data_IF_159904718627
#
_entry.id   IF_159904718627
#
_cell.length_a   1.000
_cell.length_b   1.000
_cell.length_c   1.000
_cell.angle_alpha   90.00
_cell.angle_beta   90.00
_cell.angle_gamma   90.00
#
_symmetry.space_group_name_H-M   'P 1'
#
loop_
_entity.id
_entity.type
_entity.pdbx_description
1 polymer ?
#
# COMPACT_ATOMS: atom_id res chain seq x y z
N UNK A 1 -4.75 1.13 -24.46
CA UNK A 1 -4.20 0.39 -23.98
C UNK A 1 -4.85 -0.55 -22.91
N UNK A 2 -4.96 -2.33 -22.61
CA UNK A 2 -5.67 -2.68 -21.65
C UNK A 2 -5.53 -2.65 -20.50
N UNK A 3 -6.11 -1.19 -19.70
CA UNK A 3 -6.25 -1.42 -18.89
C UNK A 3 -7.53 -1.95 -18.46
N UNK A 4 -6.83 -2.69 -17.16
CA UNK A 4 -8.10 -3.99 -15.94
C UNK A 4 -7.47 -5.26 -16.41
N UNK A 5 -7.95 -5.60 -14.74
CA UNK A 5 -8.07 -7.07 -14.68
C UNK A 5 -8.62 -8.39 -15.66
N UNK A 6 -8.27 -8.25 -17.01
CA UNK A 6 -9.22 -8.92 -17.92
C UNK A 6 -8.13 -9.96 -18.34
N UNK A 7 -8.45 -11.25 -18.19
CA UNK A 7 -7.63 -12.53 -18.07
C UNK A 7 -7.14 -12.63 -19.52
N UNK A 8 -5.57 -12.77 -19.72
CA UNK A 8 -5.35 -12.66 -21.40
C UNK A 8 -5.03 -14.47 -21.45
N UNK A 9 -4.96 -14.70 -23.04
CA UNK A 9 -5.16 -16.22 -23.44
C UNK A 9 -6.68 -16.56 -23.04
N UNK A 10 -7.45 -16.05 -23.61
CA UNK A 10 -9.09 -16.67 -23.67
C UNK A 10 -9.39 -17.35 -24.68
N UNK A 11 -8.32 -17.22 -25.95
CA UNK A 11 -8.87 -18.42 -27.37
C UNK A 11 -7.21 -18.81 -27.67
N UNK A 12 -6.95 -19.82 -28.47
CA UNK A 12 -6.03 -21.11 -28.66
C UNK A 12 -5.15 -19.97 -29.54
N UNK A 13 -5.74 -18.95 -30.43
CA UNK A 13 -4.59 -18.03 -30.70
C UNK A 13 -4.04 -16.71 -30.08
N UNK A 14 -4.59 -16.42 -29.17
CA UNK A 14 -3.95 -15.78 -28.05
C UNK A 14 -3.04 -16.19 -27.01
N UNK A 15 -3.57 -18.26 -26.91
CA UNK A 15 -2.97 -18.24 -26.01
C UNK A 15 -1.36 -18.87 -26.87
N UNK A 16 -1.29 -18.96 -28.31
CA UNK A 16 -0.30 -19.52 -28.58
C UNK A 16 0.88 -17.66 -29.09
N UNK A 17 -0.10 -17.31 -29.73
CA UNK A 17 0.64 -15.95 -29.67
C UNK A 17 1.66 -15.55 -28.30
N UNK A 18 1.02 -15.97 -26.94
CA UNK A 18 1.14 -15.35 -25.49
C UNK A 18 2.78 -16.49 -25.53
N UNK A 19 2.58 -17.76 -25.79
CA UNK A 19 3.78 -18.95 -25.93
C UNK A 19 4.98 -18.36 -26.86
N UNK A 20 4.91 -17.30 -28.26
CA UNK A 20 5.75 -17.67 -29.04
C UNK A 20 6.57 -15.91 -28.38
N UNK A 21 5.43 -15.29 -28.02
CA UNK A 21 6.12 -13.77 -27.35
C UNK A 21 7.19 -14.12 -26.27
N UNK A 22 6.75 -14.91 -25.01
CA UNK A 22 7.68 -15.64 -24.40
C UNK A 22 9.40 -16.55 -24.70
N UNK A 23 8.80 -16.65 -25.43
CA UNK A 23 9.99 -17.35 -26.30
C UNK A 23 11.03 -16.30 -27.18
N UNK A 24 10.63 -15.56 -27.63
CA UNK A 24 11.29 -14.52 -28.28
C UNK A 24 11.95 -13.65 -27.36
N UNK A 25 10.94 -12.73 -25.98
CA UNK A 25 11.73 -12.17 -25.04
C UNK A 25 12.84 -12.95 -24.63
N UNK A 26 12.77 -14.14 -24.28
CA UNK A 26 13.64 -15.07 -23.41
C UNK A 26 15.20 -15.10 -24.42
N UNK A 27 14.75 -15.38 -25.52
CA UNK A 27 15.62 -15.24 -26.74
C UNK A 27 16.55 -13.87 -26.64
N UNK A 28 15.87 -12.83 -26.53
CA UNK A 28 16.20 -11.32 -26.66
C UNK A 28 17.27 -11.14 -25.56
N UNK A 29 17.49 -12.62 -24.55
CA UNK A 29 18.07 -12.32 -23.17
C UNK A 29 17.79 -11.58 -21.74
N UNK A 30 16.19 -11.37 -21.87
CA UNK A 30 15.54 -11.44 -20.43
C UNK A 30 16.20 -11.62 -19.15
N UNK A 31 16.11 -11.96 -18.08
CA UNK A 31 16.14 -12.55 -17.30
C UNK A 31 15.08 -13.11 -16.38
N UNK A 32 14.26 -12.62 -16.34
CA UNK A 32 12.90 -13.39 -15.82
C UNK A 32 11.68 -12.81 -16.73
N UNK A 33 10.67 -13.45 -17.00
CA UNK A 33 9.16 -13.16 -16.78
C UNK A 33 7.96 -12.67 -15.79
N UNK A 34 7.55 -12.03 -15.90
CA UNK A 34 6.40 -11.62 -14.91
C UNK A 34 4.98 -11.93 -16.55
N UNK A 35 4.49 -12.80 -15.52
CA UNK A 35 3.00 -13.68 -16.25
C UNK A 35 2.03 -13.23 -15.25
N UNK A 36 1.38 -12.19 -15.76
CA UNK A 36 -0.25 -10.93 -15.08
C UNK A 36 -1.34 -11.89 -15.95
N UNK A 37 -2.40 -12.63 -15.04
CA UNK A 37 -3.52 -12.17 -15.25
C UNK A 37 -3.48 -13.54 -16.59
N UNK A 38 -2.57 -14.39 -16.47
CA UNK A 38 -3.02 -15.55 -17.34
C UNK A 38 -3.55 -17.32 -16.94
N UNK A 39 -4.96 -17.89 -17.86
CA UNK A 39 -4.85 -19.02 -17.07
C UNK A 39 -3.58 -20.14 -16.64
N UNK A 40 -4.01 -20.58 -15.24
CA UNK A 40 -3.12 -21.49 -14.89
C UNK A 40 -2.30 -22.51 -16.15
N UNK A 41 -2.84 -23.04 -16.72
CA UNK A 41 -2.01 -24.13 -17.05
C UNK A 41 -1.43 -23.86 -18.79
N UNK A 42 -1.96 -22.05 -19.15
CA UNK A 42 -1.45 -21.55 -19.96
C UNK A 42 0.19 -21.24 -19.04
N UNK A 43 0.22 -20.43 -17.89
CA UNK A 43 1.33 -20.37 -17.57
C UNK A 43 2.35 -21.35 -17.23
N UNK A 44 1.49 -22.54 -17.11
CA UNK A 44 2.42 -23.55 -16.94
C UNK A 44 2.86 -24.01 -17.91
N UNK A 45 2.71 -23.96 -19.23
CA UNK A 45 3.33 -24.27 -20.86
C UNK A 45 4.35 -22.81 -20.88
N UNK A 46 4.13 -22.11 -20.89
CA UNK A 46 4.74 -21.08 -20.74
C UNK A 46 6.21 -21.16 -19.99
N UNK A 47 6.20 -21.04 -18.91
CA UNK A 47 6.99 -21.76 -17.59
C UNK A 47 7.80 -22.72 -18.10
N UNK A 48 7.65 -24.19 -19.02
CA UNK A 48 7.99 -24.95 -19.48
C UNK A 48 8.36 -24.96 -20.80
N UNK A 49 8.28 -23.60 -21.63
CA UNK A 49 8.66 -23.57 -22.86
C UNK A 49 10.02 -22.53 -22.96
N UNK A 50 10.00 -21.91 -22.12
CA UNK A 50 11.73 -20.80 -21.68
C UNK A 50 12.57 -21.46 -20.65
N UNK A 51 13.57 -21.22 -20.58
CA UNK A 51 14.47 -21.34 -19.94
C UNK A 51 15.09 -20.20 -18.95
N UNK A 52 14.31 -19.22 -18.39
CA UNK A 52 14.23 -18.23 -17.60
C UNK A 52 13.39 -18.21 -16.79
N UNK A 53 13.42 -17.60 -15.30
CA UNK A 53 12.32 -17.71 -14.43
C UNK A 53 11.40 -17.17 -14.84
N UNK A 54 10.44 -17.70 -14.54
CA UNK A 54 9.10 -16.84 -14.60
C UNK A 54 8.09 -16.78 -13.20
N UNK A 55 7.90 -15.26 -12.92
CA UNK A 55 7.41 -14.83 -11.86
C UNK A 55 5.60 -14.94 -12.22
N UNK A 56 4.72 -15.64 -11.42
CA UNK A 56 3.51 -15.22 -11.50
C UNK A 56 2.85 -13.85 -10.84
N UNK A 57 1.29 -13.66 -10.87
CA UNK A 57 0.29 -12.46 -10.58
C UNK A 57 -0.72 -12.80 -10.86
N UNK A 58 -1.54 -13.77 -10.34
CA UNK A 58 -2.32 -14.29 -10.95
C UNK A 58 -2.43 -15.26 -11.91
N UNK A 59 -1.68 -16.05 -12.37
CA UNK A 59 -1.57 -17.01 -13.13
C UNK A 59 -1.13 -18.23 -12.27
N UNK A 60 -1.86 -18.32 -11.26
CA UNK A 60 -2.08 -20.10 -10.88
C UNK A 60 -0.47 -20.22 -10.27
N UNK A 61 -0.16 -21.67 -10.10
CA UNK A 61 1.23 -22.12 -9.29
C UNK A 61 2.08 -22.54 -9.89
N UNK A 62 1.84 -22.39 -11.03
CA UNK A 62 3.00 -22.94 -11.94
C UNK A 62 4.21 -22.32 -12.39
N UNK A 63 4.35 -21.13 -12.05
CA UNK A 63 5.36 -20.21 -12.05
C UNK A 63 6.71 -20.53 -11.26
N UNK A 64 7.83 -20.53 -11.56
CA UNK A 64 8.97 -20.29 -10.60
C UNK A 64 9.11 -19.61 -9.28
N UNK A 65 8.08 -18.58 -9.53
CA UNK A 65 8.01 -17.51 -8.14
C UNK A 65 6.76 -17.10 -8.56
N UNK A 66 6.39 -16.30 -7.20
CA UNK A 66 5.01 -15.51 -7.02
C UNK A 66 5.15 -14.68 -6.62
N UNK A 67 5.03 -13.11 -7.20
CA UNK A 67 4.09 -12.12 -6.73
C UNK A 67 3.70 -11.36 -6.58
N UNK A 68 2.77 -10.41 -5.46
CA UNK A 68 1.49 -9.74 -4.97
C UNK A 68 2.20 -7.91 -4.36
N UNK A 69 1.43 -7.33 -4.89
CA UNK A 69 1.44 -6.09 -4.42
C UNK A 69 1.46 -6.13 -3.05
N UNK A 70 1.93 -5.01 -2.02
CA UNK A 70 2.43 -5.56 -0.94
C UNK A 70 1.59 -5.11 -0.22
N UNK A 71 0.36 -3.86 -0.51
CA UNK A 71 -0.61 -3.25 -0.15
C UNK A 71 -1.66 -4.51 -0.24
N UNK A 72 -1.75 -4.62 -1.09
CA UNK A 72 -2.72 -6.26 -1.15
C UNK A 72 -2.51 -6.96 -0.09
N UNK A 73 -0.92 -7.42 0.04
CA UNK A 73 -0.85 -8.68 0.98
C UNK A 73 -1.18 -8.07 2.60
N UNK A 74 -1.07 -6.94 2.91
CA UNK A 74 -1.35 -6.35 4.07
C UNK A 74 -2.72 -6.05 4.43
N UNK A 75 -3.78 -5.91 3.86
CA UNK A 75 -4.85 -5.57 3.64
C UNK A 75 -4.92 -4.18 3.64
N UNK A 76 -4.60 -3.28 2.86
CA UNK A 76 -3.98 -1.45 3.20
C UNK A 76 -5.34 -1.16 2.51
N UNK A 77 -5.80 -2.01 1.22
CA UNK A 77 -6.48 -1.50 0.31
C UNK A 77 -8.19 -1.16 1.02
N UNK A 78 -8.31 0.08 0.57
CA UNK A 78 -10.21 -0.21 0.91
C UNK A 78 -10.61 -0.50 -0.15
N UNK A 79 -11.74 -1.42 -0.91
CA UNK A 79 -12.56 -1.40 -1.60
C UNK A 79 -11.78 -3.03 -2.54
N UNK A 80 -12.42 -2.94 -3.98
CA UNK A 80 -12.25 -4.17 -4.63
C UNK A 80 -11.06 -4.63 -4.61
N UNK A 81 -10.68 -6.16 -4.17
CA UNK A 81 -9.62 -7.18 -4.04
C UNK A 81 -9.54 -8.35 -5.24
N UNK A 82 -8.97 -7.86 -6.38
CA UNK A 82 -9.11 -8.89 -7.06
C UNK A 82 -8.34 -10.55 -6.96
N UNK A 83 -9.46 -11.02 -7.94
CA UNK A 83 -9.75 -12.61 -7.44
C UNK A 83 -8.46 -13.55 -6.50
N UNK A 84 -6.94 -12.90 -7.62
CA UNK A 84 -6.09 -14.04 -7.22
C UNK A 84 -5.16 -12.90 -6.21
N UNK A 85 -5.70 -12.24 -5.47
CA UNK A 85 -5.25 -11.31 -3.90
C UNK A 85 -5.18 -12.78 -2.74
N UNK A 86 -4.52 -13.13 -2.25
CA UNK A 86 -4.86 -13.27 -0.59
C UNK A 86 -4.58 -12.13 0.09
N UNK A 87 -5.02 -11.26 0.45
CA UNK A 87 -4.72 -10.80 2.43
C UNK A 87 -4.19 -11.32 3.18
N UNK A 88 -3.25 -11.13 4.07
CA UNK A 88 -2.46 -12.11 4.88
C UNK A 88 -2.70 -11.03 6.46
N UNK A 89 -2.95 -9.80 6.05
CA UNK A 89 -3.75 -9.33 7.30
C UNK A 89 -4.79 -7.97 6.76
N UNK A 90 -5.18 -7.34 7.59
CA UNK A 90 -6.19 -6.11 7.62
C UNK A 90 -5.25 -4.92 8.49
N UNK A 91 -4.52 -4.40 8.01
CA UNK A 91 -3.87 -3.18 8.11
C UNK A 91 -4.57 -2.14 7.87
N UNK A 92 -5.76 -1.71 7.31
CA UNK A 92 -6.67 -0.86 6.82
C UNK A 92 -7.55 -0.69 8.41
N UNK A 93 -7.77 -2.25 8.60
CA UNK A 93 -9.27 -1.97 10.13
C UNK A 93 -8.15 -1.40 11.29
N UNK A 94 -6.72 -2.10 11.23
CA UNK A 94 -6.29 -1.94 12.28
C UNK A 94 -5.83 -0.06 12.34
N UNK A 95 -5.37 0.30 11.23
CA UNK A 95 -5.14 1.78 10.96
C UNK A 95 -6.18 2.82 11.65
N UNK A 96 -7.18 2.22 11.09
CA UNK A 96 -8.48 3.13 11.40
C UNK A 96 -8.62 2.80 12.79
N UNK A 97 -8.77 1.49 13.31
CA UNK A 97 -9.25 1.45 15.61
C UNK A 97 -8.28 2.34 15.90
N UNK A 98 -7.08 2.33 15.59
CA UNK A 98 -5.60 3.48 16.41
C UNK A 98 -6.38 4.43 15.68
N UNK A 99 -6.30 4.91 15.10
CA UNK A 99 -6.58 6.83 14.79
C UNK A 99 -8.03 7.41 15.23
N UNK A 100 -8.62 6.09 15.52
CA UNK A 100 -9.91 6.33 16.07
C UNK A 100 -9.52 6.59 17.77
N UNK A 101 -8.98 5.68 18.14
CA UNK A 101 -8.51 6.20 19.85
C UNK A 101 -7.31 7.30 20.00
N UNK A 102 -6.69 7.64 18.69
CA UNK A 102 -6.11 8.96 18.99
C UNK A 102 -6.23 9.53 19.15
N UNK A 103 -7.65 9.91 18.17
CA UNK A 103 -8.72 11.11 17.98
C UNK A 103 -9.39 11.17 19.06
N UNK A 104 -10.07 9.94 19.74
CA UNK A 104 -10.66 10.10 21.07
C UNK A 104 -10.12 10.76 22.66
N UNK A 105 -9.07 10.07 22.15
CA UNK A 105 -7.55 10.89 23.34
C UNK A 105 -7.77 12.45 23.07
N UNK A 106 -7.50 12.93 22.06
CA UNK A 106 -7.44 14.17 21.90
C UNK A 106 -8.95 14.83 22.19
N UNK A 107 -10.00 14.33 21.72
CA UNK A 107 -11.47 15.07 22.45
C UNK A 107 -11.59 15.05 23.48
N UNK A 108 -11.08 13.42 24.84
CA UNK A 108 -11.00 13.63 25.60
C UNK A 108 -9.93 14.22 27.00
N UNK A 109 -9.09 15.28 25.99
CA UNK A 109 -7.94 15.72 26.34
C UNK A 109 -6.65 14.79 27.28
N UNK A 110 -7.13 13.45 26.97
CA UNK A 110 -6.20 12.36 27.65
C UNK A 110 -4.55 12.48 26.64
N UNK A 111 -4.36 12.73 25.82
CA UNK A 111 -3.25 13.00 25.04
C UNK A 111 -3.21 14.55 24.26
N UNK A 112 -1.89 15.05 24.12
CA UNK A 112 -1.48 14.19 25.40
C UNK A 112 -1.54 14.81 26.50
N UNK A 113 -0.68 13.34 27.45
CA UNK A 113 -0.71 13.26 28.85
C UNK A 113 0.68 14.41 29.49
N UNK A 114 0.30 14.42 31.12
CA UNK A 114 1.73 15.20 31.50
C UNK A 114 2.92 14.80 31.33
N UNK A 115 3.17 13.10 31.22
CA UNK A 115 4.40 12.42 30.60
C UNK A 115 4.76 12.44 28.95
N UNK A 116 3.74 12.65 28.38
CA UNK A 116 3.93 12.75 26.69
C UNK A 116 4.65 14.33 26.71
N UNK A 117 4.29 15.54 27.97
CA UNK A 117 4.74 16.63 27.64
C UNK A 117 6.04 16.98 28.27
N UNK A 118 6.84 18.00 26.84
CA UNK A 118 7.67 18.64 28.00
C UNK A 118 7.33 20.05 29.13
N UNK A 119 7.70 20.08 29.76
CA UNK A 119 7.60 21.22 31.21
C UNK A 119 8.53 22.41 31.23
N UNK A 120 8.43 23.18 31.36
CA UNK A 120 9.56 24.45 31.13
C UNK A 120 9.59 24.93 33.10
N UNK A 121 10.12 24.76 32.99
CA UNK A 121 11.12 25.24 34.78
C UNK A 121 10.35 26.61 34.83
N UNK A 122 10.09 26.65 36.70
CA UNK A 122 8.45 27.19 36.77
C UNK A 122 9.52 29.16 37.03
N UNK A 123 10.86 29.41 37.04
CA UNK A 123 11.61 30.41 37.25
C UNK A 123 11.41 30.91 36.01
N UNK A 124 12.00 30.24 34.78
CA UNK A 124 11.64 30.67 33.41
C UNK A 124 10.31 31.03 32.95
N UNK A 125 9.19 30.57 33.14
CA UNK A 125 8.06 30.71 32.94
C UNK A 125 7.49 31.68 33.52
N UNK A 126 8.16 32.44 34.74
CA UNK A 126 7.86 33.55 35.59
C UNK A 126 8.19 34.42 34.69
N UNK A 127 10.08 34.46 34.45
CA UNK A 127 9.96 35.52 33.54
C UNK A 127 9.99 35.84 32.64
N UNK A 128 9.82 34.77 31.63
CA UNK A 128 9.11 35.26 29.93
C UNK A 128 7.04 35.37 30.17
N UNK A 129 6.60 34.90 31.34
CA UNK A 129 5.34 35.83 31.36
C UNK A 129 5.46 37.37 32.00
N UNK A 130 6.53 37.55 33.05
CA UNK A 130 6.34 39.19 33.62
C UNK A 130 6.69 39.47 31.95
N UNK A 131 7.98 39.57 30.99
CA UNK A 131 8.18 40.31 30.24
C UNK A 131 7.15 40.20 28.85
N UNK A 132 6.41 39.68 28.68
CA UNK A 132 5.30 39.80 27.61
C UNK A 132 3.92 40.22 28.12
N UNK A 133 3.93 40.81 29.30
CA UNK A 133 2.80 41.90 29.63
C UNK A 133 2.86 42.91 28.36
N UNK A 134 0.73 42.39 28.05
CA UNK A 134 0.79 43.79 26.76
C UNK A 134 0.98 44.93 27.31
N UNK A 135 1.79 45.75 26.43
CA UNK A 135 1.25 47.29 26.05
C UNK A 135 -0.20 47.26 26.14
N UNK A 136 -0.77 48.21 26.79
CA UNK A 136 -1.98 48.41 27.39
C UNK A 136 -2.75 48.71 25.75
N UNK A 137 -3.76 47.44 25.51
CA UNK A 137 -4.81 47.29 24.59
C UNK A 137 -5.63 48.23 24.57
N UNK A 138 -5.47 50.02 24.07
CA UNK A 138 -6.91 50.82 24.79
C UNK A 138 -7.64 50.32 23.92
N UNK A 139 -8.67 50.17 25.10
CA UNK A 139 -9.97 49.88 24.55
C UNK A 139 -10.58 50.91 24.01
N UNK A 140 -11.16 50.76 22.76
CA UNK A 140 -11.52 51.27 21.54
C UNK A 140 -13.20 51.45 22.08
N UNK A 141 -13.68 51.96 22.53
CA UNK A 141 -15.32 51.88 22.93
C UNK A 141 -15.75 52.01 21.40
N UNK A 142 -16.87 50.97 21.13
CA UNK A 142 -17.41 51.54 20.20
C UNK A 142 -18.78 50.80 20.74
N UNK A 143 -19.03 51.73 20.83
CA UNK A 143 -20.80 52.09 21.03
C UNK A 143 -22.12 51.64 20.24
#
# INVERSE_FOLDING_TARGET
TTGGYKVQGKTSKLAMDLVEEAKILSNAGIFALILECIPDKLAQIITKSINIPTIGIGSGPYCDGQVLVFHDVLGLNFGHIPKFVRPYANFSKIGVDALSKFFADIESGKFPADNESYHMDKAILKELTSSLKPKNKKVANLS
#
